data_IF_166795350977
#
_entry.id   IF_166795350977
#
_cell.length_a   1.000
_cell.length_b   1.000
_cell.length_c   1.000
_cell.angle_alpha   90.00
_cell.angle_beta   90.00
_cell.angle_gamma   90.00
#
_symmetry.space_group_name_H-M   'P 1'
#
loop_
_entity.id
_entity.type
_entity.pdbx_description
1 polymer ?
#
# COMPACT_ATOMS: atom_id res chain seq x y z
N UNK A 1 4.03 47.22 -34.81
CA UNK A 1 3.64 45.83 -36.03
C UNK A 1 3.83 44.67 -35.34
N UNK A 2 2.18 44.43 -35.30
CA UNK A 2 2.22 42.87 -34.83
C UNK A 2 2.91 41.87 -36.06
N UNK A 3 3.30 40.95 -35.24
CA UNK A 3 3.36 39.52 -35.45
C UNK A 3 4.72 38.65 -35.20
N UNK A 4 3.84 37.28 -34.91
CA UNK A 4 5.15 36.24 -33.63
C UNK A 4 5.27 36.43 -32.64
N UNK A 5 3.83 36.19 -31.70
CA UNK A 5 3.55 35.55 -30.58
C UNK A 5 3.41 34.53 -30.95
N UNK A 6 3.54 33.10 -30.27
CA UNK A 6 3.28 31.50 -30.77
C UNK A 6 4.73 30.95 -31.32
N UNK A 7 4.25 29.70 -30.78
CA UNK A 7 5.30 28.65 -31.02
C UNK A 7 7.09 28.56 -30.27
N UNK A 8 6.99 28.33 -29.04
CA UNK A 8 8.39 27.63 -28.62
C UNK A 8 7.63 27.15 -27.26
N UNK A 9 6.57 26.64 -26.84
CA UNK A 9 6.60 26.70 -24.97
C UNK A 9 5.65 24.76 -25.33
N UNK A 10 5.56 24.38 -26.38
CA UNK A 10 5.71 22.79 -26.73
C UNK A 10 6.19 21.70 -26.60
N UNK A 11 6.57 21.70 -25.63
CA UNK A 11 7.98 20.37 -24.98
C UNK A 11 8.11 19.90 -24.15
N UNK A 12 7.63 20.73 -22.84
CA UNK A 12 7.56 20.28 -21.60
C UNK A 12 6.13 19.68 -20.40
N UNK A 13 5.48 19.15 -21.43
CA UNK A 13 4.03 18.58 -20.76
C UNK A 13 3.71 17.17 -21.44
N UNK A 14 4.22 16.14 -21.61
CA UNK A 14 4.39 15.12 -22.11
C UNK A 14 4.53 13.63 -21.07
N UNK A 15 4.27 14.76 -19.41
CA UNK A 15 4.14 13.51 -18.86
C UNK A 15 2.80 13.26 -17.87
N UNK A 16 1.80 13.45 -18.57
CA UNK A 16 0.66 13.66 -17.88
C UNK A 16 -0.78 12.50 -18.55
N UNK A 17 -0.16 11.44 -17.97
CA UNK A 17 -0.70 10.19 -18.74
C UNK A 17 -0.79 8.78 -17.67
N UNK A 18 -0.48 8.98 -15.93
CA UNK A 18 -0.70 8.39 -14.90
C UNK A 18 -1.74 8.93 -13.90
N UNK A 19 -2.57 10.27 -14.33
CA UNK A 19 -3.74 11.30 -13.72
C UNK A 19 -4.75 9.46 -13.18
N UNK A 20 -3.72 8.77 -12.19
CA UNK A 20 -5.39 8.35 -11.42
C UNK A 20 -6.23 9.17 -11.00
N UNK A 21 -7.60 9.04 -11.42
CA UNK A 21 -8.12 10.18 -11.50
C UNK A 21 -8.66 10.28 -10.03
N UNK A 22 -8.94 11.41 -9.30
CA UNK A 22 -8.98 11.87 -7.90
C UNK A 22 -10.43 10.99 -7.41
N UNK A 23 -10.62 9.76 -8.03
CA UNK A 23 -11.70 8.82 -7.52
C UNK A 23 -11.09 7.65 -7.54
N UNK A 24 -10.12 6.92 -6.84
CA UNK A 24 -9.93 5.98 -6.45
C UNK A 24 -10.68 5.91 -5.40
N UNK A 25 -12.20 5.49 -4.63
CA UNK A 25 -12.95 5.23 -4.12
C UNK A 25 -11.90 5.27 -1.92
N UNK A 26 -10.90 6.61 -2.18
CA UNK A 26 -10.64 6.48 -0.88
C UNK A 26 -12.13 6.56 0.39
N UNK A 27 -12.42 5.04 0.86
CA UNK A 27 -13.68 5.42 1.95
C UNK A 27 -12.98 6.34 3.27
N UNK A 28 -13.72 7.11 2.77
CA UNK A 28 -13.88 8.22 4.17
C UNK A 28 -13.91 7.14 5.22
N UNK A 29 -13.35 7.51 5.99
CA UNK A 29 -13.65 7.48 7.47
C UNK A 29 -13.24 8.32 8.62
N UNK A 30 -14.76 8.69 8.64
CA UNK A 30 -15.31 9.78 9.74
C UNK A 30 -14.23 9.36 11.30
N UNK A 31 -14.66 8.32 11.61
CA UNK A 31 -14.18 7.73 12.98
C UNK A 31 -12.81 8.13 12.75
N UNK A 32 -11.76 7.73 11.89
CA UNK A 32 -10.70 7.72 11.84
C UNK A 32 -9.99 9.00 11.91
N UNK A 33 -10.65 9.88 11.16
CA UNK A 33 -10.68 11.36 11.24
C UNK A 33 -11.11 12.03 12.32
N UNK A 34 -11.82 11.45 13.13
CA UNK A 34 -12.32 11.82 14.68
C UNK A 34 -10.68 11.43 15.50
N UNK A 35 -10.56 10.48 15.55
CA UNK A 35 -9.49 9.79 15.94
C UNK A 35 -7.94 10.57 15.78
N UNK A 36 -8.11 11.14 14.71
CA UNK A 36 -6.87 11.72 13.79
C UNK A 36 -7.00 13.39 14.94
N UNK A 37 -7.68 13.93 14.40
CA UNK A 37 -8.28 14.89 15.42
C UNK A 37 -8.10 14.94 16.65
N UNK A 38 -8.05 14.19 17.63
CA UNK A 38 -8.34 14.01 18.84
C UNK A 38 -6.97 14.02 19.11
N UNK A 39 -6.08 13.16 18.64
CA UNK A 39 -4.77 12.66 18.79
C UNK A 39 -3.77 13.71 18.48
N UNK A 40 -4.14 14.55 17.41
CA UNK A 40 -3.44 15.97 17.40
C UNK A 40 -3.87 17.08 18.72
N UNK A 41 -4.60 17.01 19.52
CA UNK A 41 -4.89 17.67 20.68
C UNK A 41 -4.55 17.01 22.06
N UNK A 42 -3.74 15.88 22.09
CA UNK A 42 -3.55 15.21 22.86
C UNK A 42 -2.43 15.70 23.75
N UNK A 43 -2.53 16.36 24.92
CA UNK A 43 -1.20 16.95 25.69
C UNK A 43 -0.26 16.10 26.11
N UNK A 44 -0.52 15.35 26.74
CA UNK A 44 0.58 13.65 27.00
C UNK A 44 0.84 12.65 26.68
N UNK A 45 1.28 11.83 26.84
CA UNK A 45 1.32 10.28 26.42
C UNK A 45 0.29 9.41 27.00
N UNK A 46 -0.13 10.12 28.57
CA UNK A 46 -1.91 9.28 29.15
C UNK A 46 -2.73 9.50 28.14
N UNK A 47 -2.77 10.84 27.56
CA UNK A 47 -3.92 11.08 26.72
C UNK A 47 -3.63 10.40 25.48
N UNK A 48 -2.58 10.39 24.59
CA UNK A 48 -2.09 9.91 23.31
C UNK A 48 -2.42 8.38 23.03
N UNK A 49 -1.97 7.94 24.27
CA UNK A 49 -1.38 6.00 24.03
C UNK A 49 -2.78 5.58 23.64
N UNK A 50 -4.11 6.08 24.62
CA UNK A 50 -5.55 5.16 24.11
C UNK A 50 -6.07 5.63 22.52
N UNK A 51 -5.68 6.89 22.19
CA UNK A 51 -6.24 7.20 20.52
C UNK A 51 -5.38 6.67 19.88
N UNK A 52 -4.23 6.37 19.69
CA UNK A 52 -2.96 5.76 18.66
C UNK A 52 -3.35 4.22 19.12
N UNK A 53 -3.65 3.74 20.07
CA UNK A 53 -4.23 2.47 20.19
C UNK A 53 -6.01 1.98 19.25
N UNK A 54 -6.52 2.96 19.32
CA UNK A 54 -7.86 2.94 18.80
C UNK A 54 -7.67 2.98 17.35
N UNK A 55 -6.75 4.22 16.92
CA UNK A 55 -6.52 4.14 15.11
C UNK A 55 -5.70 2.96 14.73
N UNK A 56 -4.76 2.44 15.71
CA UNK A 56 -4.28 0.72 15.12
C UNK A 56 -5.03 0.14 15.41
N UNK A 57 -5.95 -0.01 16.07
CA UNK A 57 -7.34 -1.11 15.79
C UNK A 57 -8.00 -0.75 14.80
N UNK A 58 -8.70 0.37 14.63
CA UNK A 58 -9.36 0.89 13.01
C UNK A 58 -8.60 0.54 11.95
N UNK A 59 -7.25 0.64 11.85
CA UNK A 59 -6.61 0.37 10.53
C UNK A 59 -6.14 -1.11 10.22
N UNK A 60 -6.39 -1.63 11.83
CA UNK A 60 -5.99 -3.30 11.20
C UNK A 60 -7.60 -4.02 11.41
N UNK A 61 -8.69 -3.12 11.12
CA UNK A 61 -10.32 -3.72 10.83
C UNK A 61 -10.19 -3.77 9.16
N UNK A 62 -9.75 -4.99 8.48
CA UNK A 62 -10.37 -5.47 7.23
C UNK A 62 -11.88 -5.16 6.74
N UNK A 63 -12.36 -5.34 7.65
CA UNK A 63 -14.28 -5.06 7.72
C UNK A 63 -14.89 -6.52 6.88
N UNK A 64 -13.70 -7.74 6.82
CA UNK A 64 -14.12 -8.66 6.34
C UNK A 64 -13.25 -9.83 6.92
N UNK A 65 -14.26 -10.71 7.15
CA UNK A 65 -13.65 -11.89 7.63
C UNK A 65 -12.97 -13.19 7.34
N UNK A 66 -13.47 -12.79 5.45
CA UNK A 66 -12.83 -13.17 4.52
C UNK A 66 -11.53 -12.57 3.96
N UNK A 67 -11.27 -11.83 4.05
CA UNK A 67 -9.83 -10.66 4.37
C UNK A 67 -8.82 -11.50 5.29
N UNK A 68 -9.32 -10.90 6.27
CA UNK A 68 -8.67 -11.51 7.93
C UNK A 68 -8.27 -13.40 7.28
N UNK A 69 -9.17 -13.82 7.02
CA UNK A 69 -8.41 -15.28 6.72
C UNK A 69 -7.52 -15.16 5.87
N UNK A 70 -7.85 -14.87 4.66
CA UNK A 70 -6.26 -14.47 3.65
C UNK A 70 -4.91 -13.53 4.20
N UNK A 71 -5.26 -12.90 5.21
CA UNK A 71 -4.15 -12.50 6.03
C UNK A 71 -3.01 -12.99 6.89
N UNK A 72 -3.85 -14.18 7.91
CA UNK A 72 -3.41 -15.22 8.73
C UNK A 72 -3.20 -16.15 7.48
N UNK A 73 -3.29 -16.48 6.73
CA UNK A 73 -2.85 -17.83 5.33
C UNK A 73 -1.16 -17.28 4.63
N UNK A 74 -1.33 -15.64 4.56
CA UNK A 74 0.19 -15.04 4.39
C UNK A 74 1.09 -15.04 5.41
N UNK A 75 0.37 -14.70 6.56
CA UNK A 75 1.92 -14.59 7.43
C UNK A 75 2.17 -16.20 7.98
N UNK A 76 1.14 -17.34 7.94
CA UNK A 76 1.87 -18.57 7.64
C UNK A 76 2.73 -18.72 6.75
N UNK A 77 2.47 -18.44 5.73
CA UNK A 77 3.67 -18.90 4.33
C UNK A 77 4.49 -17.54 4.60
N UNK A 78 4.67 -16.50 4.98
CA UNK A 78 5.86 -15.75 5.60
C UNK A 78 6.76 -16.89 6.65
N UNK A 79 5.90 -16.54 7.59
CA UNK A 79 6.66 -17.96 8.86
C UNK A 79 7.30 -18.61 7.96
N UNK A 80 6.88 -19.57 6.98
CA UNK A 80 7.04 -21.10 6.72
C UNK A 80 8.41 -20.52 5.45
N UNK A 81 9.01 -19.46 5.03
CA UNK A 81 9.75 -18.69 4.42
C UNK A 81 9.20 -18.73 2.94
N UNK A 82 7.85 -19.19 2.48
CA UNK A 82 7.99 -19.27 1.24
C UNK A 82 6.82 -17.64 0.94
N UNK A 83 7.58 -17.22 -0.09
CA UNK A 83 7.37 -15.17 -0.40
C UNK A 83 6.41 -15.69 -1.33
N UNK A 84 6.14 -16.96 -2.36
CA UNK A 84 5.35 -16.87 -3.74
C UNK A 84 3.70 -16.70 -2.82
N UNK A 85 3.63 -17.66 -2.33
CA UNK A 85 2.81 -18.28 -1.31
C UNK A 85 1.91 -17.06 -0.92
N UNK A 86 2.83 -16.42 -0.06
CA UNK A 86 2.38 -15.32 0.67
C UNK A 86 1.73 -13.99 -0.14
N UNK A 87 2.64 -13.88 -1.08
CA UNK A 87 1.94 -12.92 -2.60
C UNK A 87 0.74 -13.24 -2.85
N UNK A 88 0.63 -14.53 -3.51
CA UNK A 88 -0.74 -14.88 -3.66
C UNK A 88 -2.21 -14.57 -2.96
N UNK A 89 -2.00 -15.17 -1.96
CA UNK A 89 -2.63 -14.44 -0.41
C UNK A 89 -2.94 -13.31 -0.10
N UNK A 90 -1.98 -12.54 -0.41
CA UNK A 90 -1.89 -10.95 0.06
C UNK A 90 -2.46 -10.11 -1.75
N UNK A 91 -2.88 -10.75 -2.41
CA UNK A 91 -2.77 -10.26 -3.94
C UNK A 91 -4.50 -10.37 -3.86
N UNK A 92 -4.97 -11.89 -3.28
CA UNK A 92 -6.38 -12.25 -3.15
C UNK A 92 -7.28 -11.39 -2.35
N UNK A 93 -6.50 -10.91 -0.98
CA UNK A 93 -7.01 -9.89 -0.26
C UNK A 93 -6.58 -8.42 -0.51
N UNK A 94 -5.89 -7.95 -1.95
CA UNK A 94 -5.78 -6.50 -2.22
C UNK A 94 -7.28 -6.41 -3.33
N UNK A 95 -7.40 -7.79 -3.68
CA UNK A 95 -8.28 -8.05 -4.59
C UNK A 95 -10.03 -7.69 -4.06
N UNK A 96 -10.10 -8.21 -3.17
CA UNK A 96 -11.52 -8.30 -2.06
C UNK A 96 -11.69 -7.22 -0.99
N UNK A 97 -10.62 -6.40 -0.73
CA UNK A 97 -10.31 -5.27 0.01
C UNK A 97 -9.62 -4.19 -0.67
N UNK A 98 -9.99 -3.88 -1.94
CA UNK A 98 -8.64 -2.65 -2.26
C UNK A 98 -8.62 -1.42 -1.32
N UNK A 99 -9.34 -0.76 -1.06
CA UNK A 99 -9.59 0.03 -0.64
C UNK A 99 -8.73 -0.03 1.30
N UNK A 100 -8.29 -1.31 1.66
CA UNK A 100 -7.77 -1.78 2.81
C UNK A 100 -6.58 -1.72 2.59
N UNK A 101 -5.39 -0.72 3.17
CA UNK A 101 -4.06 -0.09 3.16
C UNK A 101 -3.30 -1.50 3.50
N UNK A 102 -3.76 -2.17 4.36
CA UNK A 102 -2.70 -3.02 5.03
C UNK A 102 -2.11 -4.06 4.22
N UNK A 103 -3.52 -4.31 3.49
CA UNK A 103 -2.44 -5.48 2.25
C UNK A 103 -1.51 -5.29 1.50
N UNK A 104 -1.42 -3.83 0.87
CA UNK A 104 -0.22 -3.40 0.36
C UNK A 104 0.87 -2.98 1.29
N UNK A 105 0.47 -2.70 2.41
CA UNK A 105 1.78 -2.15 2.84
C UNK A 105 2.79 -3.83 3.21
N UNK A 106 2.13 -4.53 3.75
CA UNK A 106 2.35 -6.32 3.59
C UNK A 106 3.33 -6.90 2.55
N UNK A 107 1.97 -6.32 1.32
CA UNK A 107 3.11 -6.85 0.15
C UNK A 107 4.50 -5.75 -0.38
N UNK A 108 4.46 -4.69 0.35
CA UNK A 108 5.77 -3.58 0.18
C UNK A 108 6.69 -4.22 0.89
N UNK A 109 6.41 -4.56 2.60
CA UNK A 109 7.32 -5.66 3.38
C UNK A 109 7.74 -6.58 2.81
N UNK A 110 7.28 -7.32 2.02
CA UNK A 110 7.31 -8.85 1.28
C UNK A 110 8.49 -8.58 0.25
N UNK A 111 8.10 -7.67 -0.30
CA UNK A 111 9.47 -7.40 -1.77
C UNK A 111 10.40 -7.05 -1.58
N UNK A 112 10.68 -5.95 -0.18
CA UNK A 112 11.76 -5.29 0.16
C UNK A 112 12.07 -6.41 1.11
N UNK A 113 11.36 -7.06 2.15
CA UNK A 113 12.31 -8.31 2.32
C UNK A 113 13.01 -9.31 1.64
N UNK A 114 12.10 -9.58 0.21
CA UNK A 114 12.93 -10.77 -0.31
C UNK A 114 14.03 -9.98 -0.82
N UNK A 115 14.20 -8.50 -1.52
CA UNK A 115 15.25 -8.26 -1.72
C UNK A 115 16.38 -8.03 -1.19
N UNK A 116 15.87 -8.08 0.18
CA UNK A 116 17.15 -7.52 0.99
C UNK A 116 17.96 -9.12 1.67
N UNK A 117 17.05 -10.19 1.25
CA UNK A 117 17.01 -11.95 2.08
C UNK A 117 17.74 -12.39 0.36
N UNK A 118 17.70 -12.05 -0.41
CA UNK A 118 18.04 -13.01 -1.99
C UNK A 118 19.49 -12.21 -2.32
N UNK A 119 19.55 -10.95 -1.38
CA UNK A 119 20.94 -10.58 -2.40
C UNK A 119 21.81 -11.29 -4.04
N UNK A 120 19.97 -11.16 -4.23
CA UNK A 120 20.17 -11.82 -6.00
C UNK A 120 19.58 -10.97 -7.21
N UNK A 121 20.64 -10.58 -7.65
CA UNK A 121 20.33 -10.86 -9.50
C UNK A 121 19.43 -11.49 -9.42
N UNK A 122 18.07 -11.21 -10.29
CA UNK A 122 17.44 -12.52 -10.44
C UNK A 122 18.58 -13.35 -11.37
N UNK A 123 18.66 -14.21 -11.24
CA UNK A 123 19.55 -15.22 -12.26
C UNK A 123 17.95 -15.50 -12.80
N UNK A 124 18.32 -15.29 -14.38
CA UNK A 124 17.42 -15.38 -15.86
C UNK A 124 17.12 -16.78 -15.69
N UNK A 125 15.72 -17.42 -15.52
CA UNK A 125 15.24 -18.28 -15.86
C UNK A 125 15.51 -18.83 -17.69
N UNK A 126 16.53 -17.65 -18.27
CA UNK A 126 16.74 -18.17 -20.15
C UNK A 126 17.99 -18.68 -20.24
N UNK A 127 18.96 -19.21 -19.20
CA UNK A 127 20.48 -19.76 -19.29
C UNK A 127 20.14 -20.94 -19.51
N UNK A 128 19.59 -21.66 -20.08
CA UNK A 128 19.37 -23.04 -21.00
C UNK A 128 19.41 -22.58 -22.30
N UNK A 129 20.25 -22.38 -22.72
CA UNK A 129 20.96 -22.46 -24.22
C UNK A 129 21.85 -23.25 -24.55
N UNK A 130 22.12 -24.64 -25.18
CA UNK A 130 23.20 -25.28 -26.08
C UNK A 130 23.91 -26.20 -24.94
#
# INVERSE_FOLDING_TARGET
MHRRFFIAVAAAFALVACNAGPNAPTRADPELDALFMQLAQAEDQQQASPIEQAIWARWADSGSPTVNILLERANAAETAGDAELAERFLDQASDLAPDYAETWNRRASLYYLDRRLSGRDRRDPGSVEA
#
